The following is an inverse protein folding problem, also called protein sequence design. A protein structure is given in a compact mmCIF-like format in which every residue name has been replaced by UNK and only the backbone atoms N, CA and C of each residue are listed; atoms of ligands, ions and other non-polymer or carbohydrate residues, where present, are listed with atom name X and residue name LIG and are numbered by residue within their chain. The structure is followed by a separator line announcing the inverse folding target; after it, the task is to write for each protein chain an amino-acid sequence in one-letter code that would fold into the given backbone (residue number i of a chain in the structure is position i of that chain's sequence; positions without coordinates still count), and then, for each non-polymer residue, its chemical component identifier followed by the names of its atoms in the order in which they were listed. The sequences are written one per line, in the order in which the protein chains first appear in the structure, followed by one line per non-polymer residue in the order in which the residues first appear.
data_IF_622540413914
#
_entry.id   IF_622540413914
#
_cell.length_a   1.000
_cell.length_b   1.000
_cell.length_c   1.000
_cell.angle_alpha   90.00
_cell.angle_beta   90.00
_cell.angle_gamma   90.00
#
_symmetry.space_group_name_H-M   'P 1'
#
loop_
_entity.id
_entity.type
_entity.pdbx_description
1 polymer ?
#
# COMPACT_ATOMS: atom_id res chain seq x y z
N UNK A 1 -13.75 8.88 -1.24
CA UNK A 1 -14.76 8.33 -0.90
C UNK A 1 -13.86 6.86 -0.25
N UNK A 2 -14.73 6.01 0.66
CA UNK A 2 -13.76 4.93 1.05
C UNK A 2 -14.60 3.46 0.90
N UNK A 3 -13.34 2.77 0.43
CA UNK A 3 -13.81 1.12 -0.40
C UNK A 3 -13.08 0.60 0.48
N UNK A 4 -13.86 -0.28 0.71
CA UNK A 4 -13.82 -1.65 2.02
C UNK A 4 -13.48 -2.72 0.81
N UNK A 5 -12.43 -3.29 0.44
CA UNK A 5 -12.01 -4.61 -0.44
C UNK A 5 -12.76 -6.01 0.73
N UNK A 6 -13.52 -6.19 0.38
CA UNK A 6 -14.14 -7.71 0.50
C UNK A 6 -13.91 -8.84 -0.32
N UNK A 7 -13.27 -8.88 -1.32
CA UNK A 7 -13.40 -9.89 -2.53
C UNK A 7 -12.42 -9.71 -3.31
N UNK A 8 -11.71 -10.68 -4.16
CA UNK A 8 -11.22 -10.92 -4.95
C UNK A 8 -11.25 -9.76 -5.88
N UNK A 9 -12.16 -9.52 -6.59
CA UNK A 9 -12.53 -8.90 -7.62
C UNK A 9 -12.47 -7.67 -7.37
N UNK A 10 -12.80 -7.02 -6.32
CA UNK A 10 -12.82 -5.62 -5.58
C UNK A 10 -11.12 -5.24 -5.51
N UNK A 11 -10.59 -6.40 -5.05
CA UNK A 11 -9.16 -6.23 -4.87
C UNK A 11 -8.36 -6.29 -5.90
N UNK A 12 -8.74 -6.88 -7.36
CA UNK A 12 -8.33 -6.79 -8.95
C UNK A 12 -8.42 -5.47 -9.19
N UNK A 13 -9.69 -4.78 -8.90
CA UNK A 13 -9.85 -3.57 -9.33
C UNK A 13 -9.18 -2.66 -8.94
N UNK A 14 -9.30 -2.61 -7.58
CA UNK A 14 -7.74 -1.97 -7.09
C UNK A 14 -6.65 -1.59 -7.39
N UNK A 15 -6.14 -3.01 -7.74
CA UNK A 15 -4.61 -2.92 -8.12
C UNK A 15 -4.34 -2.65 -9.77
N UNK A 16 -5.79 -2.62 -10.86
CA UNK A 16 -5.44 -2.36 -11.58
C UNK A 16 -5.57 -0.48 -11.90
N UNK A 17 -6.18 0.08 -10.58
CA UNK A 17 -6.08 1.38 -10.76
C UNK A 17 -4.81 1.59 -10.28
N UNK A 18 -3.89 1.15 -9.07
CA UNK A 18 -2.40 1.54 -8.74
C UNK A 18 -2.07 1.54 -9.71
N UNK A 19 -1.95 0.39 -10.97
CA UNK A 19 -0.88 -0.13 -11.91
C UNK A 19 -1.47 1.02 -12.71
N UNK A 20 -2.66 1.74 -13.33
CA UNK A 20 -2.75 2.31 -14.26
C UNK A 20 -2.09 3.80 -13.88
N UNK A 21 -1.71 3.85 -12.52
CA UNK A 21 -1.31 5.37 -12.18
C UNK A 21 0.23 5.66 -11.97
N UNK A 22 0.84 4.91 -11.32
CA UNK A 22 2.29 4.12 -11.33
C UNK A 22 3.00 3.98 -12.65
N UNK A 23 2.03 3.57 -14.41
CA UNK A 23 2.48 3.84 -15.14
C UNK A 23 2.50 4.77 -15.90
N UNK A 24 1.86 6.08 -15.33
CA UNK A 24 1.50 7.43 -15.84
C UNK A 24 2.37 8.04 -14.98
N UNK A 25 2.84 8.05 -13.71
CA UNK A 25 2.98 9.03 -12.97
C UNK A 25 3.84 8.77 -11.49
N UNK A 26 4.28 7.49 -11.35
CA UNK A 26 4.98 6.70 -10.30
C UNK A 26 5.52 5.57 -10.98
N UNK A 27 6.00 5.30 -11.78
CA UNK A 27 7.21 4.31 -12.92
C UNK A 27 8.46 3.59 -11.51
N UNK A 28 8.58 4.68 -10.50
CA UNK A 28 9.79 4.42 -10.10
C UNK A 28 9.21 3.05 -8.72
N UNK A 29 7.59 3.00 -8.68
CA UNK A 29 6.89 1.92 -7.36
C UNK A 29 6.11 0.66 -8.23
N UNK A 30 6.51 0.94 -9.61
CA UNK A 30 5.15 -0.25 -10.21
C UNK A 30 5.67 -1.65 -9.79
N UNK A 31 6.64 -1.65 -10.21
CA UNK A 31 7.17 -3.20 -9.86
C UNK A 31 6.84 -4.28 -8.62
N UNK A 32 7.29 -2.73 -7.59
CA UNK A 32 7.06 -3.53 -5.67
C UNK A 32 6.22 -3.37 -5.30
N UNK A 33 5.18 -2.25 -5.98
CA UNK A 33 3.31 -2.63 -5.98
C UNK A 33 2.28 -3.85 -5.86
N UNK A 34 2.83 -4.62 -6.91
CA UNK A 34 2.60 -5.86 -6.85
C UNK A 34 3.10 -6.81 -5.80
N UNK A 35 4.50 -6.76 -5.99
CA UNK A 35 4.77 -7.45 -4.40
C UNK A 35 4.00 -6.84 -2.95
N UNK A 36 4.16 -5.75 -2.71
CA UNK A 36 3.28 -5.19 -1.83
C UNK A 36 1.44 -5.48 -1.42
N UNK A 37 1.30 -5.59 -2.24
CA UNK A 37 -0.34 -5.92 -2.56
C UNK A 37 -0.28 -8.35 -2.40
N UNK A 38 0.26 -8.71 -2.73
CA UNK A 38 0.76 -10.31 -2.00
C UNK A 38 1.55 -10.20 -0.56
N UNK A 39 2.32 -9.36 -0.31
CA UNK A 39 2.69 -9.08 0.64
C UNK A 39 1.67 -8.94 2.13
N UNK A 40 1.11 -7.78 1.75
CA UNK A 40 -0.77 -7.49 2.70
C UNK A 40 -1.38 -8.10 2.19
N UNK A 41 -2.21 -8.61 1.79
CA UNK A 41 -2.44 -10.51 1.06
C UNK A 41 -2.38 -11.55 2.34
N UNK A 42 -0.91 -11.53 2.10
CA UNK A 42 -0.87 -12.57 2.86
C UNK A 42 -0.77 -12.42 4.79
N UNK A 43 -0.46 -11.29 4.75
CA UNK A 43 -0.16 -11.18 6.49
C UNK A 43 -1.50 -10.29 7.15
N UNK A 44 -2.39 -9.76 6.19
CA UNK A 44 -3.71 -9.21 6.62
C UNK A 44 -4.56 -9.88 7.31
N UNK A 45 -5.08 -9.13 8.81
CA UNK A 45 -5.79 -9.58 9.61
C UNK A 45 -7.47 -9.49 8.56
N UNK A 46 -8.27 -10.29 9.20
CA UNK A 46 -9.90 -11.05 8.51
C UNK A 46 -10.07 -9.46 8.39
N UNK A 47 -10.85 -9.11 6.57
CA UNK A 47 -11.71 -8.14 6.48
C UNK A 47 -11.02 -6.63 6.81
N UNK A 48 -9.74 -6.69 6.68
CA UNK A 48 -9.19 -5.42 7.27
C UNK A 48 -8.68 -4.14 6.32
N UNK A 49 -8.63 -4.61 4.74
CA UNK A 49 -8.09 -3.62 3.99
C UNK A 49 -9.44 -2.20 3.31
N UNK A 50 -8.78 -1.57 3.78
CA UNK A 50 -9.74 -0.09 3.57
C UNK A 50 -8.98 0.94 2.81
N UNK A 51 -9.53 1.22 1.33
CA UNK A 51 -9.16 2.23 0.17
C UNK A 51 -9.64 3.40 0.52
N UNK A 52 -8.81 4.73 0.91
CA UNK A 52 -9.56 6.08 1.10
C UNK A 52 -9.13 6.74 0.26
N UNK A 53 -10.00 7.47 -0.63
CA UNK A 53 -9.87 8.52 -1.65
C UNK A 53 -10.23 9.27 -1.14
N UNK A 54 -9.25 10.49 -1.15
CA UNK A 54 -9.67 12.42 -0.54
C UNK A 54 -9.81 13.48 -2.38
N UNK A 55 -10.69 14.00 -2.01
CA UNK A 55 -11.37 14.72 -3.23
C UNK A 55 -10.21 15.65 -3.23
N UNK A 56 -9.45 16.29 -4.23
CA UNK A 56 -8.67 17.04 -4.95
C UNK A 56 -7.19 17.26 -4.86
N UNK A 57 -6.50 16.00 -4.31
CA UNK A 57 -5.54 15.80 -5.22
C UNK A 57 -4.72 14.49 -4.67
N UNK A 58 -5.16 13.52 -5.77
CA UNK A 58 -4.47 12.18 -5.33
C UNK A 58 -3.76 11.79 -4.25
N UNK A 59 -4.45 11.11 -2.86
CA UNK A 59 -4.10 10.50 -1.98
C UNK A 59 -4.81 9.14 -1.42
N UNK A 60 -4.61 8.55 -2.84
CA UNK A 60 -4.94 7.27 -2.08
C UNK A 60 -4.52 6.46 -1.37
N UNK A 61 -4.92 6.67 -0.41
CA UNK A 61 -4.18 6.06 1.35
C UNK A 61 -5.24 4.65 1.07
N UNK A 62 -3.88 3.28 1.31
CA UNK A 62 -4.66 2.10 1.65
C UNK A 62 -4.12 1.62 3.26
N UNK A 63 -5.39 1.43 4.34
CA UNK A 63 -4.94 0.71 5.24
C UNK A 63 -5.53 -0.32 5.40
N UNK A 64 -4.63 -1.45 6.22
CA UNK A 64 -4.44 -2.75 6.84
C UNK A 64 -4.35 -2.79 7.98
N UNK A 65 -4.77 -3.78 8.40
CA UNK A 65 -4.74 -4.29 10.05
C UNK A 65 -3.80 -5.42 9.81
N UNK A 66 -2.92 -5.26 10.50
CA UNK A 66 -1.65 -6.52 10.33
C UNK A 66 -1.67 -6.90 11.90
N UNK A 67 -1.60 -8.17 12.48
CA UNK A 67 -1.48 -8.33 14.12
C UNK A 67 -1.86 -7.50 15.02
N UNK A 68 -3.21 -7.04 14.48
CA UNK A 68 -4.22 -6.22 15.43
C UNK A 68 -3.69 -4.42 15.22
N UNK A 69 -2.36 -4.52 14.52
CA UNK A 69 -1.91 -3.06 14.36
C UNK A 69 -2.08 -2.43 12.64
N UNK A 70 -2.51 -1.21 13.23
CA UNK A 70 -3.25 -0.36 11.77
C UNK A 70 -1.86 0.18 11.26
N UNK A 71 -1.77 0.05 9.63
CA UNK A 71 -0.92 0.32 8.50
C UNK A 71 -1.30 1.41 7.49
N UNK A 72 -0.61 2.18 7.01
CA UNK A 72 -1.20 3.08 5.99
C UNK A 72 -0.05 2.91 4.79
N UNK A 73 -0.85 2.45 3.38
CA UNK A 73 0.33 3.00 2.58
C UNK A 73 0.10 4.44 1.97
N UNK A 74 1.01 4.55 1.12
CA UNK A 74 0.73 5.63 0.72
C UNK A 74 1.82 6.05 -0.26
N UNK A 75 1.54 6.76 -1.34
CA UNK A 75 2.37 7.24 -2.68
C UNK A 75 3.19 8.26 -2.47
N UNK A 76 3.83 8.53 -1.82
CA UNK A 76 5.11 10.09 -1.80
C UNK A 76 5.67 10.63 -3.12
N UNK A 77 4.96 11.66 -3.39
CA UNK A 77 5.28 12.47 -4.09
C UNK A 77 7.01 13.34 -4.60
N UNK A 78 6.82 13.60 -3.32
CA UNK A 78 8.49 14.29 -2.98
C UNK A 78 9.38 13.68 -3.29
N UNK A 79 9.31 11.99 -2.88
CA UNK A 79 10.52 10.88 -3.05
C UNK A 79 9.80 10.20 -3.80
N UNK A 80 8.90 9.67 -4.47
CA UNK A 80 8.64 8.65 -5.84
C UNK A 80 8.46 7.34 -4.89
N UNK A 81 8.01 6.93 -3.56
CA UNK A 81 8.38 6.59 -3.14
C UNK A 81 6.95 5.55 -2.31
N UNK A 82 6.47 4.72 -1.90
CA UNK A 82 5.45 4.22 -1.09
C UNK A 82 6.28 3.96 0.03
N UNK A 83 5.48 4.76 0.80
CA UNK A 83 5.88 5.25 2.24
C UNK A 83 4.49 3.87 3.15
N UNK A 84 5.26 3.52 4.37
CA UNK A 84 4.51 2.47 5.40
C UNK A 84 4.07 3.58 6.50
N UNK A 85 3.12 3.28 7.19
CA UNK A 85 3.30 4.34 8.48
C UNK A 85 2.17 3.95 9.01
N UNK A 86 2.40 3.86 10.68
CA UNK A 86 1.69 2.74 11.70
C UNK A 86 0.68 4.23 12.14
N UNK A 87 -0.53 3.79 12.52
CA UNK A 87 -1.93 4.52 12.90
C UNK A 87 -2.16 5.41 12.42
N UNK A 88 -1.89 6.49 12.14
CA UNK A 88 -2.12 7.65 11.46
C UNK A 88 -1.32 7.81 9.89
N UNK A 89 -1.91 9.10 9.07
CA UNK A 89 -1.48 9.19 7.92
C UNK A 89 -0.50 10.09 7.91
N UNK A 90 -0.03 10.83 9.36
CA UNK A 90 0.65 11.78 9.82
C UNK A 90 1.73 10.88 10.39
N UNK A 91 1.88 9.83 11.07
CA UNK A 91 2.52 8.69 11.89
C UNK A 91 4.02 8.57 10.85
N UNK A 92 4.79 8.58 12.07
CA UNK A 92 6.15 7.98 11.44
C UNK A 92 5.74 7.26 10.49
N UNK A 93 6.52 7.64 9.21
CA UNK A 93 7.14 6.53 8.03
C UNK A 93 8.08 5.44 8.89
N UNK A 94 7.90 4.41 9.02
CA UNK A 94 8.46 3.34 9.17
C UNK A 94 8.99 2.53 8.50
N UNK A 95 8.87 2.50 6.97
CA UNK A 95 9.69 1.64 6.31
C UNK A 95 9.00 2.85 4.39
N UNK A 96 9.96 2.81 3.54
CA UNK A 96 9.89 3.05 1.85
C UNK A 96 10.16 2.53 1.24
N UNK A 97 9.41 2.22 0.13
CA UNK A 97 9.43 1.29 -1.16
C UNK A 97 9.12 1.69 -2.13
N UNK A 98 10.43 0.72 -3.31
CA UNK A 98 10.60 1.57 -4.29
C UNK A 98 11.26 0.03 -5.22
N UNK A 99 11.06 0.31 -6.45
CA UNK A 99 11.75 -0.99 -7.21
C UNK A 99 13.01 -0.99 -6.80
N UNK A 100 13.22 -0.50 -6.75
CA UNK A 100 14.95 -0.55 -5.88
C UNK A 100 14.68 -1.75 -4.66
N UNK A 101 13.52 -1.59 -3.93
CA UNK A 101 14.14 -2.77 -2.43
C UNK A 101 13.87 -4.09 -2.95
N UNK A 102 14.76 -4.84 -2.30
CA UNK A 102 14.74 -6.53 -2.63
C UNK A 102 13.44 -6.81 -2.26
N UNK A 103 13.43 -8.00 -2.66
CA UNK A 103 12.24 -8.81 -1.96
C UNK A 103 12.39 -9.71 -0.84
N UNK A 104 13.32 -9.85 -0.52
CA UNK A 104 14.10 -10.21 0.32
C UNK A 104 14.05 -9.28 1.74
N UNK A 105 14.37 -7.82 1.45
CA UNK A 105 13.71 -7.14 2.70
C UNK A 105 12.52 -6.92 2.52
N UNK A 106 11.59 -6.81 2.23
CA UNK A 106 10.53 -6.84 1.89
C UNK A 106 9.66 -7.90 2.97
N UNK A 107 10.27 -9.17 2.13
CA UNK A 107 9.55 -10.13 2.56
C UNK A 107 10.11 -9.97 4.84
N UNK A 108 10.97 -9.72 4.87
CA UNK A 108 11.59 -9.45 6.39
C UNK A 108 10.77 -8.75 6.81
N UNK A 109 10.16 -7.83 6.08
CA UNK A 109 10.18 -6.45 7.27
C UNK A 109 8.39 -7.13 7.78
N UNK A 110 7.59 -7.67 6.61
CA UNK A 110 6.48 -8.78 6.93
C UNK A 110 6.38 -9.63 7.83
N UNK A 111 7.40 -10.18 8.08
CA UNK A 111 7.52 -11.29 8.99
C UNK A 111 7.64 -10.95 10.14
N UNK A 112 8.38 -9.26 10.40
CA UNK A 112 8.65 -9.30 11.26
C UNK A 112 7.40 -8.39 12.04
N UNK A 113 6.15 -8.15 11.43
CA UNK A 113 4.83 -7.16 11.43
C UNK A 113 4.18 -8.24 12.52
#
# INVERSE_FOLDING_TARGET
MAVTVKDVDTLQEYIIGVMGRADHHAGNVNEIALALAGAIVWKKDIASIKVMERESETKNVLWVNINGKKYAFVYNHDTGKIDMREKTIQGSNLHEFDNSTSLSTLKNIFDAL
#
